data_IF_108244229034
#
_entry.id   IF_108244229034
#
_cell.length_a   1.000
_cell.length_b   1.000
_cell.length_c   1.000
_cell.angle_alpha   90.00
_cell.angle_beta   90.00
_cell.angle_gamma   90.00
#
_symmetry.space_group_name_H-M   'P 1'
#
loop_
_entity.id
_entity.type
_entity.pdbx_description
1 polymer ?
#
# COMPACT_ATOMS: atom_id res chain seq x y z
N UNK A 1 7.45 -26.55 5.87
CA UNK A 1 8.19 -25.68 4.47
C UNK A 1 7.55 -25.72 3.17
N UNK A 2 7.28 -26.89 2.82
CA UNK A 2 6.74 -27.00 1.49
C UNK A 2 5.32 -26.42 1.40
N UNK A 3 4.47 -25.97 2.60
CA UNK A 3 3.34 -25.77 2.45
C UNK A 3 3.11 -24.17 2.18
N UNK A 4 3.98 -23.68 3.74
CA UNK A 4 4.14 -21.78 3.61
C UNK A 4 4.59 -21.80 2.53
N UNK A 5 5.57 -21.75 1.35
CA UNK A 5 6.23 -21.83 0.05
C UNK A 5 4.82 -21.78 -0.90
N UNK A 6 4.14 -23.16 -1.44
CA UNK A 6 2.75 -22.72 -1.82
C UNK A 6 2.02 -21.59 -1.86
N UNK A 7 1.25 -21.98 -0.14
CA UNK A 7 0.45 -21.22 0.10
C UNK A 7 1.14 -19.16 -0.26
N UNK A 8 2.42 -18.51 -0.30
CA UNK A 8 3.29 -17.46 -0.73
C UNK A 8 2.97 -16.99 -2.43
N UNK A 9 3.30 -18.72 -3.48
CA UNK A 9 3.15 -19.02 -4.57
C UNK A 9 1.38 -18.28 -5.11
N UNK A 10 0.97 -18.99 -4.27
CA UNK A 10 -0.77 -18.81 -4.17
C UNK A 10 -0.92 -17.18 -4.32
N UNK A 11 0.00 -16.46 -3.15
CA UNK A 11 -1.06 -14.49 -2.92
C UNK A 11 -0.09 -14.36 -4.07
N UNK A 12 1.11 -14.68 -4.81
CA UNK A 12 1.69 -14.08 -5.88
C UNK A 12 0.74 -14.18 -7.18
N UNK A 13 0.62 -15.20 -7.23
CA UNK A 13 -0.88 -15.37 -8.45
C UNK A 13 -2.13 -14.49 -8.24
N UNK A 14 -2.58 -14.48 -7.11
CA UNK A 14 -4.13 -13.72 -6.63
C UNK A 14 -3.40 -12.45 -7.38
N UNK A 15 -2.49 -12.08 -6.86
CA UNK A 15 -1.53 -10.61 -7.00
C UNK A 15 -1.25 -10.31 -8.14
N UNK A 16 -0.56 -10.88 -9.21
CA UNK A 16 -0.56 -10.95 -10.74
C UNK A 16 -1.93 -11.04 -11.51
N UNK A 17 -3.01 -11.40 -10.74
CA UNK A 17 -4.43 -11.60 -11.92
C UNK A 17 -5.11 -10.58 -11.23
N UNK A 18 -4.79 -9.75 -9.69
CA UNK A 18 -5.17 -8.36 -9.40
C UNK A 18 -4.59 -7.23 -10.63
N UNK A 19 -3.44 -7.40 -10.80
CA UNK A 19 -2.63 -6.67 -11.40
C UNK A 19 -3.28 -6.29 -12.92
N UNK A 20 -3.27 -7.38 -13.74
CA UNK A 20 -3.74 -7.80 -14.74
C UNK A 20 -4.80 -6.79 -14.77
N UNK A 21 -5.84 -7.53 -14.26
CA UNK A 21 -7.57 -6.72 -13.89
C UNK A 21 -7.14 -5.32 -13.75
N UNK A 22 -6.49 -4.63 -13.20
CA UNK A 22 -6.24 -3.33 -12.93
C UNK A 22 -5.69 -2.63 -14.12
N UNK A 23 -4.69 -3.55 -14.91
CA UNK A 23 -4.08 -2.94 -16.26
C UNK A 23 -5.28 -3.22 -17.60
N UNK A 24 -6.15 -3.98 -17.46
CA UNK A 24 -7.74 -4.03 -18.36
C UNK A 24 -8.15 -2.63 -18.25
N UNK A 25 -8.34 -2.15 -17.19
CA UNK A 25 -8.81 -0.85 -16.78
C UNK A 25 -8.49 -0.01 -17.09
N UNK A 26 -6.92 0.60 -16.72
CA UNK A 26 -6.22 1.46 -16.67
C UNK A 26 -4.73 0.65 -17.63
N UNK A 27 -4.84 1.73 -18.54
CA UNK A 27 -3.17 1.78 -19.51
C UNK A 27 -2.56 2.22 -18.64
N UNK A 28 -1.11 1.88 -17.84
CA UNK A 28 -0.23 1.65 -17.20
C UNK A 28 1.27 1.68 -18.03
N UNK A 29 1.36 3.15 -18.29
CA UNK A 29 2.46 4.02 -18.87
C UNK A 29 3.25 4.39 -17.73
N UNK A 30 4.44 4.86 -18.28
CA UNK A 30 5.21 4.86 -17.25
C UNK A 30 4.89 6.40 -16.78
N UNK A 31 4.44 7.26 -17.32
CA UNK A 31 3.67 8.60 -16.34
C UNK A 31 2.61 8.32 -15.84
N UNK A 32 1.42 7.35 -16.19
CA UNK A 32 0.51 6.76 -15.31
C UNK A 32 1.52 6.34 -13.79
N UNK A 33 2.23 5.36 -14.21
CA UNK A 33 2.71 5.08 -12.93
C UNK A 33 3.42 5.99 -11.89
N UNK A 34 3.85 6.96 -12.39
CA UNK A 34 4.63 7.66 -11.99
C UNK A 34 3.60 8.87 -11.40
N UNK A 35 2.61 8.59 -11.62
CA UNK A 35 1.46 9.70 -10.96
C UNK A 35 0.68 8.67 -10.16
N UNK A 36 0.87 7.37 -10.29
CA UNK A 36 0.02 6.71 -8.93
C UNK A 36 0.76 6.57 -8.38
N UNK A 37 2.34 6.35 -7.74
CA UNK A 37 2.57 5.63 -7.22
C UNK A 37 2.89 6.22 -5.85
N UNK A 38 2.55 7.82 -6.00
CA UNK A 38 2.02 8.70 -4.85
C UNK A 38 1.11 8.27 -3.84
N UNK A 39 0.27 7.71 -4.46
CA UNK A 39 -0.62 7.17 -3.48
C UNK A 39 0.11 5.80 -3.02
N UNK A 40 -0.51 6.34 -1.33
CA UNK A 40 -0.04 4.97 -0.44
C UNK A 40 -0.42 3.95 -0.84
N UNK A 41 -1.80 3.23 -1.29
CA UNK A 41 -2.01 1.98 -2.07
C UNK A 41 -1.31 1.15 -2.78
N UNK A 42 -0.82 2.08 -4.08
CA UNK A 42 -0.44 1.84 -4.77
C UNK A 42 1.33 1.62 -4.65
N UNK A 43 2.08 2.58 -3.97
CA UNK A 43 3.11 2.65 -3.43
C UNK A 43 3.54 1.02 -2.62
N UNK A 44 2.55 1.09 -1.93
CA UNK A 44 2.85 -0.04 -0.70
C UNK A 44 2.90 -1.85 -1.64
N UNK A 45 1.72 -1.61 -2.67
CA UNK A 45 1.86 -2.86 -3.57
C UNK A 45 2.91 -3.11 -4.34
N UNK A 46 3.33 -1.88 -5.09
CA UNK A 46 4.40 -1.82 -5.40
C UNK A 46 5.76 -2.27 -4.95
N UNK A 47 6.01 -2.15 -3.32
CA UNK A 47 6.90 -2.76 -2.38
C UNK A 47 6.89 -3.92 -2.35
N UNK A 48 5.53 -4.44 -2.20
CA UNK A 48 5.47 -6.02 -1.55
C UNK A 48 5.24 -7.07 -3.10
N UNK A 49 4.79 -6.48 -4.18
CA UNK A 49 5.69 -7.31 -5.15
C UNK A 49 6.59 -7.75 -5.62
N UNK A 50 8.02 -6.59 -5.14
CA UNK A 50 9.43 -6.74 -4.72
C UNK A 50 9.63 -7.30 -3.54
N UNK A 51 9.37 -7.17 -2.97
CA UNK A 51 9.83 -8.32 -1.39
C UNK A 51 9.04 -9.53 -1.99
N UNK A 52 7.81 -9.50 -2.10
CA UNK A 52 7.21 -11.05 -2.37
C UNK A 52 8.22 -11.99 -3.50
N UNK A 53 8.47 -11.02 -4.59
CA UNK A 53 9.22 -11.66 -5.67
C UNK A 53 10.50 -12.18 -5.00
N UNK A 54 11.46 -11.28 -4.59
CA UNK A 54 12.76 -11.19 -3.76
C UNK A 54 12.27 -12.41 -2.61
N UNK A 55 11.66 -12.86 -1.57
CA UNK A 55 11.59 -13.90 -1.51
C UNK A 55 11.22 -15.21 -1.67
N UNK A 56 10.31 -15.12 -3.04
CA UNK A 56 9.70 -16.50 -3.89
C UNK A 56 11.13 -17.24 -4.85
N UNK A 57 12.07 -16.04 -5.08
CA UNK A 57 12.95 -15.99 -5.83
C UNK A 57 14.62 -16.50 -4.96
N UNK A 58 14.18 -16.34 -3.95
CA UNK A 58 15.03 -16.84 -3.22
C UNK A 58 16.62 -16.07 -3.47
N UNK A 59 16.44 -14.61 -3.13
CA UNK A 59 17.26 -13.78 -3.70
C UNK A 59 18.43 -13.59 -2.05
N UNK A 60 19.02 -13.82 -2.18
CA UNK A 60 20.54 -13.75 -1.13
C UNK A 60 20.43 -12.10 -0.15
N UNK A 61 18.99 -11.93 0.02
CA UNK A 61 19.29 -10.87 1.61
C UNK A 61 18.19 -11.39 2.70
N UNK A 62 19.09 -11.91 4.01
CA UNK A 62 19.13 -12.23 5.27
C UNK A 62 17.71 -11.60 5.66
N UNK A 63 17.77 -10.25 5.68
CA UNK A 63 16.60 -8.97 6.31
C UNK A 63 15.26 -9.32 5.56
N UNK A 64 15.13 -9.95 4.77
CA UNK A 64 13.80 -10.21 3.82
C UNK A 64 13.22 -11.06 4.39
N UNK A 65 13.63 -12.15 5.14
CA UNK A 65 13.15 -13.16 5.56
C UNK A 65 12.83 -13.43 6.84
N UNK A 66 13.33 -11.97 7.68
CA UNK A 66 13.26 -11.82 9.13
C UNK A 66 11.97 -11.85 9.35
N UNK A 67 11.98 -12.29 10.54
CA UNK A 67 10.44 -11.86 11.37
C UNK A 67 9.84 -10.47 11.39
N UNK A 68 11.22 -9.82 11.58
CA UNK A 68 10.59 -8.39 11.65
C UNK A 68 10.18 -8.04 10.45
N UNK A 69 10.84 -7.92 9.36
CA UNK A 69 10.71 -7.85 7.84
C UNK A 69 9.35 -8.10 7.61
N UNK A 70 9.21 -9.12 7.62
CA UNK A 70 7.48 -9.97 7.39
C UNK A 70 6.40 -9.31 8.31
N UNK A 71 6.50 -9.26 9.75
CA UNK A 71 5.41 -8.11 10.59
C UNK A 71 5.37 -7.33 10.04
N UNK A 72 6.53 -5.99 9.35
CA UNK A 72 6.24 -5.06 9.05
C UNK A 72 5.60 -4.91 7.49
N UNK A 73 5.69 -5.42 7.06
CA UNK A 73 4.77 -6.08 5.45
C UNK A 73 3.09 -6.64 5.69
N UNK A 74 3.01 -7.63 6.96
CA UNK A 74 1.68 -7.78 7.02
C UNK A 74 0.72 -6.79 7.65
N UNK A 75 1.63 -5.74 8.78
CA UNK A 75 1.20 -4.67 9.15
C UNK A 75 0.87 -3.50 8.70
N UNK A 76 1.48 -3.48 7.25
CA UNK A 76 1.30 -2.28 6.47
C UNK A 76 0.02 -2.53 5.80
N UNK A 77 -0.09 -3.69 4.95
CA UNK A 77 -0.99 -4.15 4.54
C UNK A 77 -2.39 -4.18 5.29
N UNK A 78 -2.02 -4.61 6.41
CA UNK A 78 -3.21 -4.58 7.17
C UNK A 78 -3.97 -3.16 7.62
N UNK A 79 -2.85 -2.33 7.87
CA UNK A 79 -3.52 -1.00 8.21
C UNK A 79 -4.12 -0.17 6.83
N UNK A 80 -3.31 -0.63 5.79
CA UNK A 80 -4.03 -0.15 3.92
C UNK A 80 -5.37 -0.72 3.90
N UNK A 81 -5.48 -1.97 4.61
CA UNK A 81 -7.07 -2.54 4.25
C UNK A 81 -7.96 -1.78 5.66
N UNK A 82 -7.47 -1.89 6.72
CA UNK A 82 -8.34 -0.54 7.57
C UNK A 82 -8.56 0.33 7.51
N UNK A 83 -7.66 1.36 6.85
CA UNK A 83 -7.79 2.74 6.24
C UNK A 83 -8.33 2.53 4.94
N UNK A 84 -8.77 1.87 3.92
CA UNK A 84 -8.89 2.02 2.90
C UNK A 84 -10.89 1.71 3.14
N UNK A 85 -10.75 0.34 4.37
CA UNK A 85 -12.23 0.31 5.09
C UNK A 85 -13.28 1.24 5.87
N UNK A 86 -12.34 1.81 6.62
CA UNK A 86 -12.79 2.54 7.77
C UNK A 86 -12.95 4.36 7.26
N UNK A 87 -12.20 5.03 6.18
CA UNK A 87 -12.12 6.00 5.84
C UNK A 87 -12.66 6.65 4.22
N UNK A 88 -11.50 5.27 3.05
CA UNK A 88 -11.81 6.06 1.84
C UNK A 88 -12.93 5.05 1.66
N UNK A 89 -13.55 4.09 1.64
CA UNK A 89 -14.37 3.95 1.36
C UNK A 89 -15.97 4.49 1.49
N UNK A 90 -15.80 4.42 2.92
CA UNK A 90 -17.30 5.80 3.10
C UNK A 90 -16.87 7.46 3.19
N UNK A 91 -15.94 7.47 2.99
CA UNK A 91 -15.52 9.15 2.14
C UNK A 91 -16.10 8.73 0.67
N UNK A 92 -15.76 8.07 -0.16
CA UNK A 92 -16.66 8.00 -1.66
C UNK A 92 -17.56 7.65 -1.48
N UNK A 93 -18.77 6.91 -0.62
CA UNK A 93 -19.81 6.86 -0.88
C UNK A 93 -20.73 8.04 -0.01
N UNK A 94 -20.06 8.63 0.57
CA UNK A 94 -21.15 9.90 1.06
C UNK A 94 -20.51 11.77 0.21
N UNK A 95 -19.49 11.28 -0.81
CA UNK A 95 -19.06 12.57 -1.66
C UNK A 95 -20.22 12.64 -2.78
N UNK A 96 -21.61 11.54 -2.65
CA UNK A 96 -21.87 11.56 -4.42
C UNK A 96 -20.87 10.89 -5.75
N UNK A 97 -20.13 10.92 -5.60
CA UNK A 97 -19.09 11.07 -6.84
C UNK A 97 -19.54 9.28 -7.27
N UNK A 98 -20.32 8.89 -6.97
CA UNK A 98 -21.29 7.09 -7.22
C UNK A 98 -21.04 7.25 -8.34
N UNK A 99 -21.25 8.07 -9.51
CA UNK A 99 -21.69 7.60 -10.67
C UNK A 99 -19.65 7.38 -11.48
N UNK A 100 -19.39 8.08 -11.11
CA UNK A 100 -17.71 7.49 -11.97
C UNK A 100 -16.53 6.81 -10.55
N UNK A 101 -17.19 6.78 -9.38
CA UNK A 101 -15.98 6.12 -8.70
C UNK A 101 -16.95 4.58 -8.23
N UNK A 102 -17.84 4.31 -8.55
CA UNK A 102 -18.78 3.47 -7.82
C UNK A 102 -18.29 1.82 -8.49
N UNK A 103 -18.00 2.48 -9.33
CA UNK A 103 -17.18 1.21 -10.49
C UNK A 103 -15.81 0.44 -9.85
N UNK A 104 -14.71 1.72 -9.39
CA UNK A 104 -13.96 1.15 -9.10
C UNK A 104 -13.30 0.61 -7.65
N UNK A 105 -14.28 1.32 -6.81
CA UNK A 105 -14.57 0.65 -5.23
C UNK A 105 -15.32 -0.64 -5.28
N UNK A 106 -16.22 -0.74 -6.05
CA UNK A 106 -16.63 -1.87 -6.19
C UNK A 106 -16.14 -3.56 -7.13
N UNK A 107 -14.74 -2.85 -7.90
CA UNK A 107 -13.99 -4.31 -8.58
C UNK A 107 -13.42 -4.91 -7.96
N UNK A 108 -13.73 -6.27 -8.89
CA UNK A 108 -12.89 -7.38 -8.27
C UNK A 108 -11.31 -7.54 -7.82
N UNK A 109 -10.76 -6.50 -8.57
CA UNK A 109 -8.76 -6.38 -8.13
C UNK A 109 -9.55 -4.98 -7.35
N UNK A 110 -9.80 -4.23 -6.79
CA UNK A 110 -9.89 -3.45 -5.51
C UNK A 110 -10.08 -4.18 -4.33
N UNK A 111 -11.19 -5.43 -4.67
CA UNK A 111 -11.31 -6.86 -3.25
C UNK A 111 -10.11 -7.01 -3.36
N UNK A 112 -9.45 -7.66 -4.23
CA UNK A 112 -8.25 -8.51 -4.07
C UNK A 112 -7.08 -7.29 -3.41
N UNK A 113 -6.97 -6.19 -3.80
CA UNK A 113 -5.42 -5.25 -2.92
C UNK A 113 -6.13 -5.02 -1.69
N UNK A 114 -6.99 -4.61 -1.46
CA UNK A 114 -7.97 -4.16 0.08
C UNK A 114 -7.89 -5.09 1.10
N UNK A 115 -8.70 -6.20 0.79
CA UNK A 115 -8.90 -7.45 1.62
C UNK A 115 -8.13 -8.99 1.78
N UNK A 116 -8.20 -9.45 0.28
CA UNK A 116 -7.66 -10.37 0.05
C UNK A 116 -6.41 -10.65 0.38
N UNK A 117 -5.15 -10.12 -0.65
CA UNK A 117 -4.20 -9.76 -0.30
C UNK A 117 -3.31 -9.54 1.63
N UNK A 118 -3.87 -8.50 1.81
CA UNK A 118 -4.19 -7.97 3.49
C UNK A 118 -4.10 -9.43 4.28
N UNK A 119 -5.52 -9.70 4.37
CA UNK A 119 -5.90 -11.24 5.11
C UNK A 119 -4.98 -12.02 5.00
N UNK A 120 -4.10 -12.32 4.02
CA UNK A 120 -3.64 -13.32 3.13
C UNK A 120 -2.50 -13.30 3.92
N UNK A 121 -1.55 -11.97 3.90
CA UNK A 121 -0.56 -12.05 4.49
C UNK A 121 -0.58 -11.78 5.75
N UNK A 122 -1.17 -11.58 6.57
CA UNK A 122 -1.75 -11.35 7.82
C UNK A 122 -1.53 -13.10 8.42
N UNK A 123 -2.47 -14.11 7.46
CA UNK A 123 -2.64 -14.92 7.76
C UNK A 123 -0.81 -15.85 7.70
N UNK A 124 -0.18 -15.80 6.45
CA UNK A 124 1.36 -15.96 6.32
C UNK A 124 1.87 -15.60 7.84
N UNK A 125 1.62 -14.33 8.10
CA UNK A 125 2.42 -13.97 9.42
C UNK A 125 2.01 -14.42 10.53
N UNK A 126 0.64 -15.20 10.58
CA UNK A 126 0.30 -15.74 11.82
C UNK A 126 1.14 -16.77 12.52
N UNK A 127 0.40 -18.04 11.00
CA UNK A 127 0.74 -19.33 10.87
C UNK A 127 2.34 -20.45 10.71
N UNK A 128 2.79 -18.91 9.39
CA UNK A 128 4.25 -19.23 8.59
C UNK A 128 5.13 -19.08 9.03
N UNK A 129 5.16 -17.63 9.88
CA UNK A 129 6.54 -17.39 10.11
C UNK A 129 6.79 -17.74 11.62
N UNK A 130 8.21 -18.37 11.77
CA UNK A 130 8.66 -18.47 13.12
C UNK A 130 9.03 -16.87 14.15
N UNK A 131 8.17 -16.85 15.32
CA UNK A 131 8.29 -15.72 15.78
C UNK A 131 9.49 -15.25 16.92
N UNK A 132 10.56 -16.27 17.04
CA UNK A 132 10.94 -16.51 18.55
C UNK A 132 12.10 -15.49 18.16
N UNK A 133 12.66 -14.94 17.16
CA UNK A 133 13.58 -14.13 16.88
C UNK A 133 13.24 -12.55 16.83
N UNK A 134 11.95 -12.58 17.04
CA UNK A 134 11.18 -11.37 16.91
C UNK A 134 12.12 -10.47 18.06
N UNK A 135 12.05 -8.87 18.26
CA UNK A 135 12.69 -8.22 18.98
C UNK A 135 11.36 -7.28 18.99
N UNK A 136 11.50 -6.92 20.80
CA UNK A 136 10.47 -5.41 21.22
C UNK A 136 9.89 -4.61 20.35
N UNK A 137 11.01 -4.00 19.39
CA UNK A 137 10.57 -2.92 18.84
C UNK A 137 9.98 -2.87 17.76
N UNK A 138 9.92 -4.68 17.01
CA UNK A 138 9.54 -4.89 16.21
C UNK A 138 8.33 -4.31 15.67
N UNK A 139 7.39 -4.07 16.94
CA UNK A 139 6.08 -3.16 16.83
C UNK A 139 6.42 -1.68 16.22
N UNK A 140 7.75 -1.36 16.67
CA UNK A 140 7.59 0.06 15.71
C UNK A 140 8.36 -0.21 13.99
N UNK A 141 8.97 -1.10 13.82
CA UNK A 141 8.87 -1.67 11.96
C UNK A 141 8.22 -0.93 11.52
N UNK A 142 6.97 -1.72 11.16
CA UNK A 142 5.65 -1.24 10.31
C UNK A 142 5.48 -0.11 10.46
N UNK A 143 5.36 0.95 11.37
CA UNK A 143 5.81 2.71 11.40
C UNK A 143 6.50 3.51 10.33
N UNK A 144 7.96 2.74 10.13
CA UNK A 144 9.09 3.15 9.05
C UNK A 144 8.71 3.40 8.12
N UNK A 145 7.32 2.53 7.41
CA UNK A 145 7.29 2.83 5.86
C UNK A 145 5.94 4.36 5.75
N UNK A 146 4.97 4.06 6.53
CA UNK A 146 4.35 5.58 6.62
C UNK A 146 5.49 6.59 6.69
N UNK A 147 6.17 6.30 8.22
CA UNK A 147 6.82 7.41 8.34
C UNK A 147 7.79 7.95 6.86
N UNK A 148 8.34 7.33 5.95
CA UNK A 148 8.83 7.65 5.36
C UNK A 148 8.27 7.48 3.51
N UNK A 149 6.75 7.31 4.22
CA UNK A 149 6.16 7.62 2.71
C UNK A 149 6.10 9.19 2.36
N UNK A 150 5.66 9.77 3.69
CA UNK A 150 5.22 11.40 3.87
C UNK A 150 6.34 12.26 3.16
N UNK A 151 7.54 11.92 3.75
CA UNK A 151 8.99 12.51 3.16
C UNK A 151 8.40 12.39 1.60
N UNK A 152 9.00 11.34 1.06
CA UNK A 152 8.62 10.81 -0.42
C UNK A 152 7.30 11.69 -1.14
N UNK A 153 6.01 11.50 -0.43
CA UNK A 153 5.35 12.61 -1.55
C UNK A 153 5.59 13.51 -1.51
N UNK A 154 6.00 14.41 -0.89
CA UNK A 154 6.10 15.69 -0.50
C UNK A 154 7.41 16.25 -1.51
N UNK A 155 9.09 15.42 -1.54
CA UNK A 155 9.85 15.29 -2.46
C UNK A 155 9.28 15.19 -3.92
N UNK A 156 8.47 13.67 -3.98
CA UNK A 156 7.56 13.98 -5.69
C UNK A 156 6.85 15.19 -5.99
N UNK A 157 6.56 15.57 -4.95
CA UNK A 157 5.44 17.08 -5.43
C UNK A 157 6.47 18.09 -6.17
N UNK A 158 7.49 18.43 -5.19
CA UNK A 158 8.86 18.73 -5.18
C UNK A 158 9.13 18.70 -7.14
N UNK A 159 9.45 17.93 -6.98
CA UNK A 159 10.01 17.25 -8.17
C UNK A 159 9.47 17.48 -9.58
N UNK A 160 7.90 17.05 -8.85
CA UNK A 160 6.78 17.36 -10.36
C UNK A 160 6.80 18.56 -10.90
N UNK A 161 6.71 19.61 -9.95
CA UNK A 161 6.73 21.00 -10.13
C UNK A 161 7.79 21.71 -10.89
N UNK A 162 9.11 21.34 -10.61
CA UNK A 162 10.23 21.64 -11.80
C UNK A 162 10.62 20.75 -13.17
N UNK A 163 9.49 19.95 -13.11
CA UNK A 163 9.72 18.81 -14.44
C UNK A 163 8.34 19.36 -15.03
N UNK A 164 7.42 19.12 -14.74
CA UNK A 164 5.82 19.22 -15.54
C UNK A 164 4.55 20.00 -15.13
N UNK A 165 4.86 21.01 -13.87
CA UNK A 165 4.33 22.01 -13.76
C UNK A 165 3.11 21.28 -12.14
N UNK A 166 1.98 22.75 -12.38
CA UNK A 166 1.53 22.09 -10.75
C UNK A 166 0.09 21.59 -11.06
N UNK A 167 -0.48 20.66 -11.42
CA UNK A 167 -1.62 19.81 -11.64
C UNK A 167 -0.70 18.64 -10.68
N UNK A 168 -2.09 18.33 -9.59
CA UNK A 168 -2.40 17.04 -8.92
C UNK A 168 -1.19 17.05 -8.42
N UNK A 169 -0.63 17.27 -7.42
CA UNK A 169 1.07 17.38 -6.80
C UNK A 169 0.74 16.45 -5.75
N UNK A 170 -0.42 16.25 -5.18
CA UNK A 170 -1.08 15.55 -3.64
C UNK A 170 -1.76 14.50 -4.08
N UNK A 171 -1.55 13.30 -3.33
CA UNK A 171 -2.36 12.26 -3.84
C UNK A 171 -3.84 12.28 -2.65
N UNK A 172 -3.66 13.47 -1.55
CA UNK A 172 -4.54 13.68 -0.38
C UNK A 172 -5.05 14.83 -0.17
N UNK A 173 -6.03 15.33 -0.77
CA UNK A 173 -6.24 16.94 0.11
C UNK A 173 -5.88 17.53 1.27
N UNK A 174 -5.67 16.40 2.03
CA UNK A 174 -5.44 16.91 3.30
C UNK A 174 -3.82 16.99 3.53
N UNK A 175 -3.68 16.81 2.59
CA UNK A 175 -1.73 16.87 2.67
C UNK A 175 -1.40 17.77 1.84
N UNK A 176 -2.14 18.46 1.05
CA UNK A 176 -2.11 19.69 0.50
C UNK A 176 -1.54 20.71 1.25
N UNK A 177 -0.64 21.22 1.36
CA UNK A 177 -0.08 22.84 2.20
C UNK A 177 -0.65 23.83 1.72
N UNK A 178 -1.11 23.68 0.77
CA UNK A 178 -1.88 25.30 -0.08
C UNK A 178 -3.25 25.37 0.59
N UNK A 179 -3.76 24.10 0.99
CA UNK A 179 -5.33 23.71 1.23
C UNK A 179 -5.49 23.74 2.74
N UNK A 180 -4.50 23.14 2.88
CA UNK A 180 -4.85 23.34 4.76
C UNK A 180 -3.31 23.44 5.61
N UNK A 181 -2.94 24.64 5.62
CA UNK A 181 -1.66 24.55 6.67
C UNK A 181 -1.12 23.68 7.66
N UNK A 182 -0.10 23.51 7.42
CA UNK A 182 1.07 22.21 7.96
C UNK A 182 0.48 21.74 9.12
N UNK A 183 -0.37 22.70 10.11
CA UNK A 183 -0.72 21.85 11.50
C UNK A 183 -2.32 21.47 11.19
N UNK A 184 -3.14 22.06 10.35
CA UNK A 184 -4.80 21.53 10.05
C UNK A 184 -4.06 19.72 9.29
N UNK A 185 -3.53 19.55 8.52
CA UNK A 185 -2.74 18.48 8.30
C UNK A 185 -2.55 17.53 9.71
N UNK A 186 -1.61 17.70 10.29
CA UNK A 186 -1.50 16.93 11.67
C UNK A 186 -2.68 17.19 12.28
N UNK A 187 -3.77 17.81 12.45
CA UNK A 187 -5.05 17.90 13.34
C UNK A 187 -5.95 17.13 12.68
N UNK A 188 -6.18 16.71 11.40
CA UNK A 188 -6.80 15.64 10.74
C UNK A 188 -6.73 14.46 10.61
N UNK A 189 -5.07 13.91 10.81
CA UNK A 189 -4.54 12.88 11.10
C UNK A 189 -4.85 12.19 12.76
N UNK A 190 -4.81 13.33 13.76
CA UNK A 190 -4.97 13.37 15.18
C UNK A 190 -6.16 12.88 14.85
N UNK A 191 -7.09 13.28 14.42
CA UNK A 191 -8.85 12.90 14.73
C UNK A 191 -9.55 11.25 14.29
N UNK A 192 -8.42 10.60 14.20
CA UNK A 192 -8.65 9.47 13.10
C UNK A 192 -8.03 8.19 14.54
#
# INVERSE_FOLDING_TARGET
MPIALMYRWAIFVLLIVGLILLMKHKVLTPFVFWSRIQYYTFSTFTLFVFWLGATLFQVDIPFLYSADCRFGVAASLATLSLMYHLIVRPGAIRTHRLNDISYEHFSFYNYIFHYFIPILMTVDYIFFVDKRDMHWYTMFTWMIYPALYVPFVYLRAWLTIVTHGTSHLYPYTFMDPTMHGFFSIAKEVLKV
#
